data_IF_291264815299
#
_entry.id   IF_291264815299
#
_cell.length_a   1.000
_cell.length_b   1.000
_cell.length_c   1.000
_cell.angle_alpha   90.00
_cell.angle_beta   90.00
_cell.angle_gamma   90.00
#
_symmetry.space_group_name_H-M   'P 1'
#
loop_
_entity.id
_entity.type
_entity.pdbx_description
1 polymer ?
#
# COMPACT_ATOMS: atom_id res chain seq x y z
N UNK A 1 16.46 -14.25 31.33
CA UNK A 1 16.46 -12.88 30.88
C UNK A 1 16.40 -12.45 29.41
N UNK A 2 15.25 -11.77 28.78
CA UNK A 2 15.09 -11.96 27.37
C UNK A 2 16.37 -10.39 27.23
N UNK A 3 16.79 -10.75 26.20
CA UNK A 3 17.78 -9.10 25.55
C UNK A 3 16.65 -8.61 25.18
N UNK A 4 16.58 -6.82 25.40
CA UNK A 4 15.79 -6.40 24.51
C UNK A 4 16.09 -6.17 23.17
N UNK A 5 16.02 -6.56 21.77
CA UNK A 5 16.47 -6.57 20.75
C UNK A 5 15.75 -5.47 20.11
N UNK A 6 16.65 -3.95 20.15
CA UNK A 6 16.40 -3.08 19.52
C UNK A 6 16.72 -2.24 18.44
N UNK A 7 17.17 -3.61 17.64
CA UNK A 7 17.30 -3.86 15.81
C UNK A 7 16.74 -3.87 15.03
N UNK A 8 16.23 -3.55 13.79
CA UNK A 8 15.32 -3.40 13.11
C UNK A 8 15.82 -5.49 12.91
N UNK A 9 14.77 -6.16 12.77
CA UNK A 9 14.85 -7.50 12.33
C UNK A 9 14.13 -7.91 10.88
N UNK A 10 15.27 -8.37 10.31
CA UNK A 10 14.79 -9.11 9.31
C UNK A 10 14.70 -10.94 9.47
N UNK A 11 13.03 -11.25 9.49
CA UNK A 11 12.66 -13.05 9.98
C UNK A 11 12.03 -13.41 8.39
N UNK A 12 13.06 -14.58 8.28
CA UNK A 12 12.73 -14.99 6.92
C UNK A 12 11.74 -16.29 7.48
N UNK A 13 10.42 -16.71 6.94
CA UNK A 13 9.89 -17.52 6.96
C UNK A 13 9.65 -18.45 5.82
N UNK A 14 9.29 -20.03 5.79
CA UNK A 14 9.04 -20.89 4.60
C UNK A 14 8.45 -20.57 3.56
N UNK A 15 7.50 -20.12 4.22
CA UNK A 15 6.45 -20.07 3.42
C UNK A 15 5.42 -18.90 3.33
N UNK A 16 3.84 -18.65 2.84
CA UNK A 16 3.52 -17.51 2.70
C UNK A 16 2.64 -18.05 4.05
N UNK A 17 1.95 -18.89 4.29
CA UNK A 17 1.31 -19.13 5.46
C UNK A 17 2.01 -18.81 6.30
N UNK A 18 2.93 -19.80 6.70
CA UNK A 18 4.26 -19.69 7.62
C UNK A 18 4.18 -18.22 8.15
N UNK A 19 4.48 -17.27 7.32
CA UNK A 19 4.63 -15.92 6.91
C UNK A 19 3.80 -14.96 7.87
N UNK A 20 2.31 -15.54 7.29
CA UNK A 20 1.51 -14.69 7.93
C UNK A 20 1.49 -14.62 9.67
N UNK A 21 1.34 -16.29 9.69
CA UNK A 21 1.45 -16.89 11.21
C UNK A 21 2.32 -16.30 12.24
N UNK A 22 3.83 -16.16 11.76
CA UNK A 22 4.66 -15.56 12.20
C UNK A 22 4.57 -14.09 12.38
N UNK A 23 4.10 -13.14 11.68
CA UNK A 23 4.18 -11.65 12.10
C UNK A 23 2.97 -11.65 12.45
N UNK A 24 1.70 -12.37 13.00
CA UNK A 24 0.70 -12.41 13.90
C UNK A 24 1.35 -12.56 15.47
N UNK A 25 1.96 -13.77 15.46
CA UNK A 25 2.72 -14.13 16.34
C UNK A 25 3.83 -13.31 17.05
N UNK A 26 4.46 -12.42 15.92
CA UNK A 26 5.46 -10.94 16.58
C UNK A 26 4.99 -10.32 16.93
N UNK A 27 3.67 -9.70 16.24
CA UNK A 27 2.71 -8.63 16.79
C UNK A 27 2.73 -8.63 18.10
N UNK A 28 2.17 -9.70 18.50
CA UNK A 28 1.55 -9.99 20.14
C UNK A 28 2.85 -9.73 20.89
N UNK A 29 4.31 -9.99 20.72
CA UNK A 29 5.44 -9.92 21.58
C UNK A 29 5.70 -8.58 21.61
N UNK A 30 5.68 -7.88 20.29
CA UNK A 30 6.45 -6.82 20.16
C UNK A 30 5.16 -5.11 20.23
N UNK A 31 3.82 -5.57 20.10
CA UNK A 31 3.55 -4.75 20.88
C UNK A 31 2.98 -3.73 19.43
N UNK A 32 2.84 -4.55 17.95
CA UNK A 32 3.04 -3.69 17.27
C UNK A 32 2.33 -4.54 15.83
N UNK A 33 1.61 -4.01 14.97
CA UNK A 33 1.52 -5.05 13.15
C UNK A 33 2.92 -5.49 12.47
N UNK A 34 2.97 -6.53 12.63
CA UNK A 34 4.35 -6.55 12.01
C UNK A 34 3.98 -7.30 9.68
N UNK A 35 4.35 -6.16 9.06
CA UNK A 35 4.62 -6.40 8.23
C UNK A 35 5.22 -7.57 7.29
N UNK A 36 4.53 -8.14 6.39
CA UNK A 36 5.23 -9.31 5.81
C UNK A 36 5.19 -8.64 4.30
N UNK A 37 6.77 -9.15 3.84
CA UNK A 37 7.17 -8.66 2.53
C UNK A 37 6.59 -9.91 1.61
N UNK A 38 5.44 -10.00 0.93
CA UNK A 38 5.50 -11.42 0.40
C UNK A 38 6.08 -11.84 -0.91
N UNK A 39 5.96 -13.04 -1.69
CA UNK A 39 6.96 -12.94 -2.75
C UNK A 39 5.88 -12.51 -3.96
N UNK A 40 6.42 -11.87 -4.66
CA UNK A 40 5.54 -11.13 -5.95
C UNK A 40 4.27 -12.05 -6.72
N UNK A 41 4.42 -13.51 -6.40
CA UNK A 41 3.12 -14.56 -6.30
C UNK A 41 2.82 -14.63 -7.98
N UNK A 42 3.95 -14.64 -8.66
CA UNK A 42 4.38 -14.64 -10.00
C UNK A 42 5.98 -15.39 -10.80
N UNK A 43 5.61 -15.63 -12.10
CA UNK A 43 7.14 -16.49 -12.04
C UNK A 43 8.29 -14.95 -12.80
N UNK A 44 9.25 -14.93 -12.38
CA UNK A 44 10.27 -14.07 -13.32
C UNK A 44 10.33 -14.57 -14.61
N UNK A 45 10.05 -13.30 -15.63
CA UNK A 45 10.48 -13.37 -17.19
C UNK A 45 8.00 -13.71 -17.58
N UNK A 46 7.64 -14.12 -16.35
CA UNK A 46 6.32 -14.48 -17.05
C UNK A 46 5.32 -13.10 -17.40
N UNK A 47 4.23 -13.38 -18.24
CA UNK A 47 3.51 -12.19 -19.01
C UNK A 47 2.45 -11.70 -17.75
N UNK A 48 2.26 -12.41 -16.75
CA UNK A 48 1.37 -12.24 -15.52
C UNK A 48 2.48 -11.25 -14.98
N UNK A 49 1.55 -9.84 -14.70
CA UNK A 49 1.74 -8.83 -13.51
C UNK A 49 1.42 -9.52 -12.05
N UNK A 50 2.18 -8.81 -11.25
CA UNK A 50 2.18 -8.97 -10.05
C UNK A 50 0.64 -8.73 -9.19
N UNK A 51 -0.36 -9.03 -8.87
CA UNK A 51 -1.91 -8.46 -8.24
C UNK A 51 -1.40 -6.97 -7.29
N UNK A 52 -1.72 -6.38 -7.42
CA UNK A 52 -2.06 -4.67 -7.66
C UNK A 52 -1.70 -4.59 -5.68
N UNK A 53 -2.62 -5.69 -4.93
CA UNK A 53 -2.72 -5.64 -3.26
C UNK A 53 -0.95 -6.32 -2.77
N UNK A 54 -0.64 -7.37 -3.80
CA UNK A 54 0.75 -7.72 -3.59
C UNK A 54 1.81 -6.47 -3.91
N UNK A 55 1.78 -5.35 -4.96
CA UNK A 55 2.50 -4.62 -4.67
C UNK A 55 2.44 -3.57 -3.47
N UNK A 56 1.51 -3.37 -3.11
CA UNK A 56 1.18 -2.56 -2.13
C UNK A 56 1.74 -3.38 -0.99
N UNK A 57 1.90 -4.46 -0.58
CA UNK A 57 1.78 -5.02 0.56
C UNK A 57 3.39 -5.12 0.75
N UNK A 58 4.35 -5.74 -0.44
CA UNK A 58 5.72 -5.57 -0.78
C UNK A 58 6.08 -3.89 -0.28
N UNK A 59 5.30 -2.69 -0.87
CA UNK A 59 5.83 -1.75 -0.82
C UNK A 59 5.79 -1.54 0.64
N UNK A 60 4.51 -1.37 1.26
CA UNK A 60 4.63 -1.09 2.99
C UNK A 60 5.57 -2.05 3.52
N UNK A 61 5.78 -3.11 3.50
CA UNK A 61 6.94 -3.65 3.94
C UNK A 61 8.56 -3.53 3.83
N UNK A 62 8.53 -3.23 2.45
CA UNK A 62 9.87 -2.22 2.27
C UNK A 62 10.19 -0.89 2.95
N UNK A 63 8.63 -0.32 2.97
CA UNK A 63 8.90 1.23 3.76
C UNK A 63 9.30 1.05 5.27
N UNK A 64 8.78 -0.04 5.82
CA UNK A 64 8.39 -0.39 7.49
C UNK A 64 9.93 -0.28 8.00
N UNK A 65 10.73 -1.40 6.58
CA UNK A 65 11.88 -1.96 6.58
C UNK A 65 13.02 -0.58 6.39
N UNK A 66 12.87 0.04 6.18
CA UNK A 66 13.81 1.36 5.71
C UNK A 66 13.45 2.52 7.19
N UNK A 67 12.22 2.31 7.58
CA UNK A 67 12.19 2.99 8.82
C UNK A 67 12.27 2.27 10.14
N UNK A 68 12.90 0.89 10.31
CA UNK A 68 13.84 0.41 10.95
C UNK A 68 12.62 -0.41 11.82
N UNK A 69 11.76 -0.84 11.02
CA UNK A 69 10.69 -1.96 11.99
C UNK A 69 11.11 -3.58 11.65
N UNK A 70 10.81 -4.01 12.92
CA UNK A 70 10.83 -5.46 12.19
C UNK A 70 10.06 -6.13 11.11
N UNK A 71 10.42 -7.00 10.04
CA UNK A 71 9.48 -7.15 8.81
C UNK A 71 9.67 -9.19 8.76
N UNK A 72 8.56 -9.59 8.55
CA UNK A 72 8.62 -10.88 8.16
C UNK A 72 8.26 -11.51 6.82
N UNK A 73 9.95 -12.01 6.29
CA UNK A 73 9.91 -12.29 4.99
C UNK A 73 9.75 -13.44 4.44
N UNK A 74 8.83 -13.87 3.21
CA UNK A 74 8.80 -14.90 2.74
C UNK A 74 9.90 -15.58 1.72
N UNK A 75 10.18 -16.79 2.17
CA UNK A 75 11.95 -17.26 1.47
C UNK A 75 12.05 -16.83 -0.19
N UNK A 76 10.88 -17.61 -0.35
CA UNK A 76 11.44 -16.87 -2.14
C UNK A 76 11.17 -15.34 -2.61
N UNK A 77 10.77 -14.42 -1.48
CA UNK A 77 10.62 -12.73 -1.79
C UNK A 77 12.44 -13.15 -1.88
N UNK A 78 13.20 -13.26 -0.70
CA UNK A 78 14.74 -12.95 -1.15
C UNK A 78 15.36 -13.13 -2.34
N UNK A 79 14.68 -13.89 -3.33
CA UNK A 79 15.58 -14.29 -4.62
C UNK A 79 14.84 -13.29 -5.12
N UNK A 80 14.10 -12.38 -5.42
CA UNK A 80 13.48 -11.52 -5.86
C UNK A 80 14.60 -10.26 -5.67
N UNK A 81 14.78 -9.81 -7.20
CA UNK A 81 15.03 -8.20 -7.41
C UNK A 81 14.23 -6.98 -6.97
N UNK A 82 14.70 -5.85 -6.13
CA UNK A 82 13.78 -4.73 -6.28
C UNK A 82 14.74 -3.42 -6.55
N UNK A 83 14.26 -2.06 -6.58
CA UNK A 83 15.25 -1.40 -6.93
C UNK A 83 16.06 -0.89 -5.55
N UNK A 84 16.81 -0.44 -5.46
CA UNK A 84 17.60 0.10 -4.86
C UNK A 84 16.41 1.13 -3.55
N UNK A 85 16.86 0.99 -2.26
CA UNK A 85 15.92 1.77 -1.31
C UNK A 85 15.51 3.26 -1.60
N UNK A 86 16.81 3.68 -2.09
CA UNK A 86 16.99 4.99 -2.85
C UNK A 86 15.72 5.42 -3.62
N UNK A 87 15.84 4.41 -4.60
CA UNK A 87 14.75 4.85 -5.64
C UNK A 87 13.17 4.22 -5.67
N UNK A 88 13.01 3.32 -4.27
CA UNK A 88 12.01 3.32 -4.06
C UNK A 88 10.52 4.64 -4.00
N UNK A 89 9.27 4.77 -4.45
CA UNK A 89 8.84 5.71 -4.72
C UNK A 89 8.27 5.86 -3.22
N UNK A 90 8.44 6.80 -3.01
CA UNK A 90 7.20 7.66 -1.74
C UNK A 90 5.74 7.92 -1.60
N UNK A 91 5.07 7.54 -0.78
CA UNK A 91 4.01 6.95 -0.32
C UNK A 91 2.75 8.24 -0.89
N UNK A 92 2.51 8.42 -1.71
CA UNK A 92 1.51 9.38 -1.94
C UNK A 92 0.33 9.26 -0.46
N UNK A 93 0.78 10.39 0.22
CA UNK A 93 -0.58 10.88 1.32
C UNK A 93 -1.58 11.91 1.34
N UNK A 94 -2.85 11.48 1.16
CA UNK A 94 -3.27 12.47 1.36
C UNK A 94 -4.13 12.59 2.65
N UNK A 95 -5.11 14.13 2.95
CA UNK A 95 -5.06 14.61 4.32
C UNK A 95 -6.23 15.42 3.76
N UNK A 96 -7.05 15.39 4.28
CA UNK A 96 -8.43 16.67 4.65
C UNK A 96 -7.91 18.04 4.79
N UNK A 97 -8.10 19.06 4.20
CA UNK A 97 -7.70 20.65 4.53
C UNK A 97 -6.02 20.64 3.79
N UNK A 98 -5.53 19.49 2.74
CA UNK A 98 -4.51 19.36 2.33
C UNK A 98 -4.70 20.36 1.18
N UNK A 99 -4.05 21.29 0.45
CA UNK A 99 -3.64 22.42 -0.43
C UNK A 99 -3.09 21.28 -1.76
N UNK A 100 -3.35 20.82 -2.66
CA UNK A 100 -3.29 20.66 -3.95
C UNK A 100 -3.74 20.41 -4.95
N UNK A 101 -3.01 20.69 -5.99
CA UNK A 101 -3.80 20.86 -7.51
C UNK A 101 -4.66 20.12 -7.85
N UNK A 102 -6.29 20.16 -8.12
CA UNK A 102 -6.46 19.18 -8.65
C UNK A 102 -6.06 18.24 -9.67
N UNK A 103 -5.26 18.75 -10.63
CA UNK A 103 -4.61 17.75 -11.49
C UNK A 103 -3.41 17.60 -11.40
N UNK A 104 -2.70 17.58 -10.09
CA UNK A 104 -1.60 17.36 -9.49
C UNK A 104 -1.86 15.63 -9.07
N UNK A 105 -2.81 15.59 -8.50
CA UNK A 105 -3.41 14.59 -7.92
C UNK A 105 -3.39 13.45 -8.89
N UNK A 106 -3.90 13.50 -10.20
CA UNK A 106 -4.17 12.08 -11.04
C UNK A 106 -3.28 12.01 -11.67
N UNK A 107 -1.86 13.18 -11.42
CA UNK A 107 -0.69 13.07 -12.37
C UNK A 107 -0.04 11.90 -11.69
N UNK A 108 0.29 12.84 -10.33
CA UNK A 108 1.25 11.46 -9.32
C UNK A 108 0.58 10.16 -9.15
N UNK A 109 -0.80 9.50 -9.37
CA UNK A 109 -1.13 8.59 -9.27
C UNK A 109 -0.72 7.50 -10.70
N UNK A 110 -0.74 8.47 -11.89
CA UNK A 110 -0.20 7.80 -12.93
C UNK A 110 1.14 7.24 -13.26
N UNK A 111 1.95 8.19 -12.55
CA UNK A 111 3.40 8.18 -11.99
C UNK A 111 3.57 6.93 -11.00
N UNK A 112 2.67 6.76 -10.24
CA UNK A 112 2.83 5.48 -9.55
C UNK A 112 1.94 4.07 -9.81
N UNK A 113 2.03 4.38 -11.07
CA UNK A 113 1.46 3.07 -12.17
C UNK A 113 -0.35 2.88 -11.84
N UNK A 114 -0.93 3.55 -11.06
CA UNK A 114 -2.12 3.62 -10.94
C UNK A 114 -2.91 4.01 -12.15
N UNK A 115 -4.28 2.81 -12.55
CA UNK A 115 -4.86 2.78 -13.90
C UNK A 115 -5.38 3.62 -14.22
N UNK A 116 -5.83 5.02 -14.86
CA UNK A 116 -7.08 5.52 -14.95
C UNK A 116 -8.28 5.09 -16.25
N UNK A 117 -9.30 5.11 -15.24
CA UNK A 117 -10.66 4.13 -15.31
C UNK A 117 -11.53 5.43 -15.35
N UNK A 118 -13.10 4.72 -15.91
CA UNK A 118 -13.69 5.48 -15.73
C UNK A 118 -14.85 5.49 -14.12
N UNK A 119 -14.53 4.39 -13.84
CA UNK A 119 -15.06 3.68 -12.38
C UNK A 119 -13.98 2.57 -11.99
N UNK A 120 -14.10 3.07 -10.46
CA UNK A 120 -13.06 2.56 -9.65
C UNK A 120 -13.83 0.75 -9.56
N UNK A 121 -12.95 -0.14 -9.84
CA UNK A 121 -13.50 -1.45 -9.00
C UNK A 121 -12.69 -2.23 -8.50
N UNK A 122 -11.33 -2.53 -8.70
CA UNK A 122 -10.16 -2.93 -8.38
C UNK A 122 -9.12 -2.17 -8.12
N UNK A 123 -8.28 -2.66 -6.61
CA UNK A 123 -6.74 -2.02 -6.12
C UNK A 123 -6.10 -1.40 -7.54
N UNK A 124 -5.45 -0.52 -6.97
CA UNK A 124 -4.35 0.02 -8.45
C UNK A 124 -5.25 1.25 -9.30
N UNK A 125 -6.28 1.02 -9.01
CA UNK A 125 -7.48 2.10 -10.63
C UNK A 125 -7.64 3.17 -9.42
N UNK A 126 -8.58 4.46 -10.58
CA UNK A 126 -8.75 5.88 -9.77
C UNK A 126 -9.46 6.35 -11.10
N UNK A 127 -10.18 6.58 -10.75
CA UNK A 127 -11.55 7.75 -11.36
C UNK A 127 -11.43 9.31 -11.18
N UNK A 128 -11.99 9.95 -12.34
CA UNK A 128 -11.90 11.28 -12.01
C UNK A 128 -13.07 11.91 -12.57
N UNK A 129 -14.03 12.85 -11.60
CA UNK A 129 -15.55 13.06 -12.34
C UNK A 129 -15.77 14.67 -11.58
N UNK A 130 -16.04 15.74 -12.08
CA UNK A 130 -16.11 16.62 -11.86
C UNK A 130 -15.04 17.64 -10.78
N UNK A 131 -15.53 17.65 -9.59
CA UNK A 131 -14.09 17.92 -8.54
C UNK A 131 -14.08 16.36 -7.38
N UNK A 132 -14.02 15.39 -7.82
CA UNK A 132 -13.87 14.22 -7.17
C UNK A 132 -12.73 13.04 -7.93
N UNK A 133 -11.92 12.94 -6.87
CA UNK A 133 -11.07 11.43 -7.33
C UNK A 133 -10.89 10.70 -6.36
N UNK A 134 -11.70 9.40 -6.69
CA UNK A 134 -11.52 8.27 -6.48
C UNK A 134 -10.71 7.38 -6.72
N UNK A 135 -9.90 6.62 -5.46
CA UNK A 135 -8.91 5.64 -5.63
C UNK A 135 -8.88 4.53 -4.89
N UNK A 136 -8.15 3.59 -5.97
CA UNK A 136 -8.41 2.34 -4.65
C UNK A 136 -6.76 1.84 -4.88
N UNK A 137 -6.62 2.54 -3.70
CA UNK A 137 -4.84 2.31 -3.51
C UNK A 137 -4.40 0.36 -3.44
N UNK A 138 -3.24 0.53 -3.55
CA UNK A 138 -2.82 -0.98 -3.65
C UNK A 138 -2.84 -1.49 -2.19
N UNK A 139 -2.33 -0.56 -1.20
CA UNK A 139 -3.02 -0.99 0.32
C UNK A 139 -3.99 -0.32 1.13
N UNK A 140 -4.95 -0.58 1.46
CA UNK A 140 -5.97 0.40 2.25
C UNK A 140 -6.85 0.09 2.17
N UNK A 141 -8.29 0.80 1.93
CA UNK A 141 -9.78 1.40 1.43
C UNK A 141 -9.77 1.59 0.13
N UNK A 142 -10.33 1.57 -0.74
CA UNK A 142 -11.22 2.75 -1.57
C UNK A 142 -11.72 3.86 -1.33
N UNK A 143 -11.05 5.08 -1.10
CA UNK A 143 -11.04 6.52 -1.00
C UNK A 143 -11.44 7.36 -2.09
N UNK A 144 -12.24 8.26 -1.70
CA UNK A 144 -12.89 9.56 -2.67
C UNK A 144 -12.56 10.66 -1.64
N UNK A 145 -11.98 11.33 -2.72
CA UNK A 145 -10.98 12.70 -2.26
C UNK A 145 -12.04 13.83 -3.23
N UNK A 146 -13.13 14.61 -2.56
CA UNK A 146 -13.87 16.00 -2.56
C UNK A 146 -12.65 16.68 -2.84
N UNK A 147 -12.80 17.56 -3.59
CA UNK A 147 -12.03 19.17 -4.42
C UNK A 147 -12.86 20.42 -3.91
N UNK A 148 -12.74 21.00 -3.83
CA UNK A 148 -12.80 22.62 -3.49
C UNK A 148 -11.64 23.39 -3.81
N UNK A 149 -11.97 23.86 -5.72
CA UNK A 149 -10.71 24.36 -6.12
C UNK A 149 -9.30 23.61 -6.34
N UNK A 150 -8.41 23.91 -5.82
CA UNK A 150 -7.67 23.06 -5.73
C UNK A 150 -6.87 22.75 -3.55
N UNK A 151 -7.99 22.27 -2.81
CA UNK A 151 -8.21 21.44 -1.82
C UNK A 151 -8.71 20.38 -1.60
N UNK A 152 -8.29 19.85 -0.94
CA UNK A 152 -8.40 18.18 -0.23
C UNK A 152 -9.78 18.81 0.69
N UNK A 153 -11.49 18.93 0.30
CA UNK A 153 -11.88 19.36 1.48
C UNK A 153 -12.71 17.97 2.39
N UNK A 154 -12.66 16.91 1.27
CA UNK A 154 -13.14 16.00 2.42
C UNK A 154 -12.20 14.69 1.42
N UNK A 155 -12.08 13.26 2.59
CA UNK A 155 -11.46 12.26 2.33
C UNK A 155 -12.87 11.07 2.67
N UNK A 156 -12.61 9.99 2.00
CA UNK A 156 -14.01 9.15 2.60
C UNK A 156 -13.35 7.82 1.83
N UNK A 157 -14.13 6.97 2.69
CA UNK A 157 -13.90 5.34 2.12
C UNK A 157 -15.71 5.02 1.34
N UNK A 158 -15.28 4.51 0.28
CA UNK A 158 -16.76 4.19 -0.70
C UNK A 158 -16.77 2.63 -0.88
N UNK A 159 -17.79 2.14 -1.17
CA UNK A 159 -18.37 1.16 -1.92
C UNK A 159 -17.80 0.77 -3.62
N UNK A 160 -16.85 0.47 -3.69
CA UNK A 160 -16.34 0.13 -5.46
C UNK A 160 -17.96 -1.05 -6.20
N UNK A 161 -18.65 -1.62 -5.00
CA UNK A 161 -19.92 -2.34 -6.18
C UNK A 161 -20.98 -1.03 -5.97
N UNK A 162 -21.34 -0.32 -5.21
CA UNK A 162 -22.19 0.48 -5.11
C UNK A 162 -22.40 1.78 -5.27
N UNK A 163 -21.29 1.95 -5.68
CA UNK A 163 -19.87 3.55 -5.67
C UNK A 163 -20.96 5.07 -4.64
N UNK A 164 -21.31 4.19 -3.55
CA UNK A 164 -21.69 4.75 -2.46
C UNK A 164 -20.64 5.33 -0.99
N UNK A 165 -20.38 6.54 -0.81
CA UNK A 165 -19.79 7.24 0.69
C UNK A 165 -20.23 5.51 1.94
N UNK A 166 -19.27 5.19 2.16
CA UNK A 166 -19.71 4.54 3.68
C UNK A 166 -18.98 5.18 4.87
N UNK A 167 -18.03 5.91 4.85
CA UNK A 167 -17.37 6.85 6.43
C UNK A 167 -16.28 7.70 5.84
N UNK A 168 -16.25 8.85 6.63
CA UNK A 168 -15.22 9.78 6.55
C UNK A 168 -13.78 9.24 7.01
N UNK A 169 -13.28 9.70 6.07
CA UNK A 169 -11.10 9.02 6.58
C UNK A 169 -10.97 10.31 7.51
N UNK A 170 -10.09 10.21 8.63
CA UNK A 170 -9.61 10.77 9.07
C UNK A 170 -7.81 11.45 8.81
#
# INVERSE_FOLDING_TARGET
MLREWRRPAFVVAPSGEGSLHLAEELGVYLGCTVPVLPARGVLWGGTVLPAAHVCGERQRALQALQEGATVVVEAPALLERFPPFAMQPQPLRLASGACVAFDELPRRLVELGYGRVEQVRGRGEFAVRGGIVDVYPTAGEPTRAEFWGDEIESLRSFSVFSQRTIAALD
#
